data_IF_486440260422
#
_entry.id   IF_486440260422
#
_cell.length_a   1.000
_cell.length_b   1.000
_cell.length_c   1.000
_cell.angle_alpha   90.00
_cell.angle_beta   90.00
_cell.angle_gamma   90.00
#
_symmetry.space_group_name_H-M   'P 1'
#
loop_
_entity.id
_entity.type
_entity.pdbx_description
1 polymer ?
#
# COMPACT_ATOMS: atom_id res chain seq x y z
N UNK A 1 -9.35 -17.15 -9.41
CA UNK A 1 -8.67 -17.28 -10.41
C UNK A 1 -8.85 -18.99 -10.35
N UNK A 2 -9.20 -19.77 -11.97
CA UNK A 2 -9.70 -20.95 -11.95
C UNK A 2 -8.03 -21.23 -11.67
N UNK A 3 -7.29 -21.42 -12.18
CA UNK A 3 -5.86 -21.71 -12.03
C UNK A 3 -5.43 -21.76 -10.84
N UNK A 4 -5.84 -20.61 -9.94
CA UNK A 4 -5.40 -20.89 -8.18
C UNK A 4 -6.13 -21.64 -7.28
N UNK A 5 -7.19 -21.77 -8.24
CA UNK A 5 -7.91 -22.89 -7.12
C UNK A 5 -7.39 -24.26 -7.59
N UNK A 6 -7.50 -24.84 -8.67
CA UNK A 6 -6.71 -26.08 -9.63
C UNK A 6 -5.67 -26.43 -8.72
N UNK A 7 -4.54 -25.37 -8.44
CA UNK A 7 -3.04 -25.34 -7.60
C UNK A 7 -3.47 -25.66 -6.15
N UNK A 8 -4.60 -25.02 -5.72
CA UNK A 8 -4.38 -24.64 -4.43
C UNK A 8 -5.37 -26.68 -3.79
N UNK A 9 -6.57 -26.89 -4.61
CA UNK A 9 -6.67 -28.31 -4.58
C UNK A 9 -5.48 -29.80 -5.04
N UNK A 10 -5.03 -29.36 -5.73
CA UNK A 10 -3.36 -30.38 -6.05
C UNK A 10 -2.74 -30.34 -5.16
N UNK A 11 -2.15 -28.95 -4.13
CA UNK A 11 -1.02 -28.68 -3.53
C UNK A 11 -2.16 -28.54 -1.63
N UNK A 12 -3.29 -28.91 -1.88
CA UNK A 12 -3.74 -28.85 -0.30
C UNK A 12 -3.72 -28.13 0.69
N UNK A 13 -2.86 -26.46 0.14
CA UNK A 13 -2.66 -25.58 -0.08
C UNK A 13 -3.04 -24.39 -0.43
N UNK A 14 -3.64 -22.98 0.42
CA UNK A 14 -4.23 -21.79 0.38
C UNK A 14 -3.14 -20.90 -0.08
N UNK A 15 -2.23 -21.03 -1.24
CA UNK A 15 -1.28 -19.52 -1.41
C UNK A 15 -1.51 -18.82 -2.78
N UNK A 16 -0.78 -18.10 -2.72
CA UNK A 16 -0.66 -17.14 -4.33
C UNK A 16 -0.27 -18.06 -5.04
N UNK A 17 -0.80 -18.39 -6.40
CA UNK A 17 -0.36 -19.29 -7.01
C UNK A 17 -0.92 -18.75 -8.99
N UNK A 18 -1.26 -17.70 -9.23
CA UNK A 18 -1.99 -16.72 -10.07
C UNK A 18 -1.00 -15.65 -10.41
N UNK A 19 -0.05 -15.12 -9.53
CA UNK A 19 1.02 -13.53 -9.49
C UNK A 19 2.40 -14.31 -9.82
N UNK A 20 2.36 -16.00 -9.98
CA UNK A 20 3.46 -16.04 -10.73
C UNK A 20 3.58 -16.63 -12.31
N UNK A 21 2.88 -15.97 -13.21
CA UNK A 21 2.51 -15.97 -14.39
C UNK A 21 1.38 -15.28 -14.82
N UNK A 22 2.17 -14.69 -16.03
CA UNK A 22 1.37 -13.50 -17.13
C UNK A 22 1.80 -12.00 -16.71
N UNK A 23 1.55 -10.69 -17.40
CA UNK A 23 1.45 -9.42 -17.85
C UNK A 23 2.23 -8.67 -16.40
N UNK A 24 2.58 -9.46 -15.45
CA UNK A 24 3.02 -8.67 -14.84
C UNK A 24 3.82 -7.97 -14.55
N UNK A 25 4.89 -8.51 -15.02
CA UNK A 25 6.86 -7.76 -15.36
C UNK A 25 6.64 -7.01 -16.76
N UNK A 26 5.40 -7.09 -17.46
CA UNK A 26 5.53 -5.91 -18.51
C UNK A 26 4.58 -4.32 -17.71
N UNK A 27 3.35 -4.65 -16.10
CA UNK A 27 2.65 -3.91 -16.26
C UNK A 27 4.13 -3.15 -14.97
N UNK A 28 4.67 -3.66 -14.19
CA UNK A 28 5.96 -3.68 -13.72
C UNK A 28 6.85 -2.54 -13.98
N UNK A 29 6.98 -2.64 -15.78
CA UNK A 29 7.79 -2.23 -16.52
C UNK A 29 7.07 -0.64 -16.64
N UNK A 30 6.08 -0.63 -16.53
CA UNK A 30 5.54 1.13 -17.11
C UNK A 30 5.43 1.59 -15.62
N UNK A 31 5.16 0.83 -14.15
CA UNK A 31 5.38 1.32 -12.79
C UNK A 31 6.95 1.88 -13.33
N UNK A 32 8.05 1.47 -13.52
CA UNK A 32 9.10 1.39 -12.99
C UNK A 32 9.63 2.67 -13.82
N UNK A 33 9.31 3.13 -15.01
CA UNK A 33 9.33 4.01 -15.90
C UNK A 33 8.29 5.43 -15.21
N UNK A 34 7.69 5.44 -14.52
CA UNK A 34 7.06 6.50 -13.57
C UNK A 34 6.31 7.18 -14.64
N UNK A 35 5.74 6.24 -15.66
CA UNK A 35 5.19 7.52 -16.70
C UNK A 35 3.57 7.71 -15.66
N UNK A 36 3.63 9.27 -16.23
CA UNK A 36 2.13 9.91 -15.50
C UNK A 36 2.09 10.06 -13.99
N UNK A 37 3.30 9.99 -13.15
CA UNK A 37 2.84 9.78 -11.54
C UNK A 37 2.12 8.04 -11.36
N UNK A 38 2.17 7.62 -11.87
CA UNK A 38 1.58 6.26 -11.66
C UNK A 38 2.20 5.60 -10.51
N UNK A 39 3.35 6.01 -9.78
CA UNK A 39 4.31 5.36 -8.73
C UNK A 39 3.35 6.51 -7.38
N UNK A 40 2.69 7.89 -7.39
CA UNK A 40 2.29 8.40 -6.44
C UNK A 40 0.63 7.84 -6.22
N UNK A 41 0.33 7.13 -7.21
CA UNK A 41 -1.06 6.87 -7.70
C UNK A 41 -1.22 4.99 -6.59
N UNK A 42 0.04 4.41 -6.91
CA UNK A 42 0.15 3.29 -6.57
C UNK A 42 0.53 3.16 -4.85
N UNK A 43 1.61 4.27 -4.25
CA UNK A 43 1.29 4.63 -3.68
C UNK A 43 -0.05 4.83 -2.57
N UNK A 44 -1.09 5.17 -2.71
CA UNK A 44 -2.38 5.75 -2.51
C UNK A 44 -2.87 4.14 -1.92
N UNK A 45 -3.18 3.95 -3.30
CA UNK A 45 -3.41 2.47 -3.19
C UNK A 45 -2.91 1.42 -2.73
N UNK A 46 -1.81 1.25 -2.39
CA UNK A 46 -1.18 0.56 -1.26
C UNK A 46 -1.76 0.90 0.46
N UNK A 47 -1.93 2.25 0.44
CA UNK A 47 -2.30 2.68 1.64
C UNK A 47 -3.86 2.46 1.97
N UNK A 48 -4.53 2.08 0.77
CA UNK A 48 -5.78 1.18 0.55
C UNK A 48 -7.05 2.82 0.43
N UNK A 49 -6.19 3.88 -0.37
CA UNK A 49 -7.03 4.50 -0.84
C UNK A 49 -7.49 4.27 -1.88
N UNK A 50 -8.58 4.13 -2.85
CA UNK A 50 -8.85 4.82 -4.16
C UNK A 50 -8.48 5.29 -4.91
N UNK A 51 -8.05 5.45 -5.85
CA UNK A 51 -7.55 6.29 -7.09
C UNK A 51 -8.86 6.80 -8.32
N UNK A 52 -9.28 8.02 -8.82
CA UNK A 52 -9.57 8.15 -9.59
C UNK A 52 -8.90 7.96 -10.80
N UNK A 53 -9.40 7.29 -11.66
CA UNK A 53 -8.98 6.66 -13.59
C UNK A 53 -10.32 6.42 -14.40
N UNK A 54 -10.25 6.80 -15.77
CA UNK A 54 -10.99 6.53 -16.70
C UNK A 54 -10.40 5.20 -17.24
N UNK A 55 -11.26 4.27 -16.73
CA UNK A 55 -10.42 2.71 -17.10
C UNK A 55 -11.60 2.96 -18.86
N UNK A 56 -10.60 2.28 -19.67
CA UNK A 56 -11.32 2.46 -20.74
C UNK A 56 -11.49 0.82 -21.67
N UNK A 57 -12.30 0.37 -22.33
CA UNK A 57 -12.01 -1.27 -22.62
C UNK A 57 -10.86 -1.69 -23.86
N UNK A 58 -9.84 -1.85 -23.22
CA UNK A 58 -8.92 -1.84 -24.16
C UNK A 58 -8.80 -3.47 -24.99
N UNK A 59 -8.87 -3.00 -25.65
CA UNK A 59 -8.92 -4.45 -26.81
C UNK A 59 -7.63 -4.42 -27.68
N UNK A 60 -6.04 -4.08 -26.70
CA UNK A 60 -4.96 -4.52 -27.48
C UNK A 60 -3.96 -4.66 -26.95
N UNK A 61 -3.30 -5.87 -27.42
CA UNK A 61 -1.88 -6.75 -27.13
C UNK A 61 -0.88 -5.91 -27.57
N UNK A 62 -0.70 -4.78 -27.91
CA UNK A 62 0.43 -4.27 -28.72
C UNK A 62 1.06 -2.69 -28.93
N UNK A 63 -0.16 -1.83 -27.90
CA UNK A 63 0.24 -0.74 -27.60
C UNK A 63 1.21 -0.27 -26.69
N UNK A 64 2.00 0.85 -26.83
CA UNK A 64 2.92 1.35 -25.51
C UNK A 64 1.79 2.17 -24.80
N UNK A 65 2.11 1.74 -23.49
CA UNK A 65 1.46 2.70 -22.82
C UNK A 65 1.78 3.78 -21.87
N UNK A 66 1.50 4.76 -22.69
CA UNK A 66 1.60 6.40 -22.13
C UNK A 66 1.18 7.38 -21.15
N UNK A 67 0.11 7.09 -20.90
CA UNK A 67 -0.70 7.35 -19.93
C UNK A 67 -1.14 6.56 -18.97
N UNK A 68 -1.46 7.21 -17.63
CA UNK A 68 -1.80 6.95 -16.37
C UNK A 68 -3.12 5.82 -16.34
N UNK A 69 -4.35 6.21 -17.17
CA UNK A 69 -5.53 6.09 -17.52
C UNK A 69 -5.17 4.53 -18.16
N UNK A 70 -4.57 4.24 -19.27
CA UNK A 70 -3.84 3.45 -20.19
C UNK A 70 -3.11 2.32 -19.47
N UNK A 71 -2.14 2.82 -18.17
CA UNK A 71 -1.72 1.93 -17.55
C UNK A 71 -2.77 1.00 -16.46
N UNK A 72 -3.52 1.89 -15.88
CA UNK A 72 -4.72 1.79 -15.06
C UNK A 72 -5.79 0.39 -15.13
N UNK A 73 -6.05 0.94 -16.35
CA UNK A 73 -7.24 0.08 -17.81
C UNK A 73 -6.46 -1.34 -17.78
N UNK A 74 -5.10 -1.48 -18.59
CA UNK A 74 -4.51 -2.66 -18.62
C UNK A 74 -4.25 -3.73 -17.14
N UNK A 75 -3.98 -2.71 -15.69
CA UNK A 75 -4.03 -3.53 -14.63
C UNK A 75 -5.48 -4.17 -14.72
N UNK A 76 -6.46 -3.43 -14.88
CA UNK A 76 -7.75 -3.76 -14.68
C UNK A 76 -8.31 -5.04 -15.32
N UNK A 77 -7.78 -5.22 -16.45
CA UNK A 77 -8.23 -6.17 -17.51
C UNK A 77 -7.41 -7.21 -17.12
N UNK A 78 -6.24 -7.25 -16.66
CA UNK A 78 -5.35 -8.33 -16.07
C UNK A 78 -5.86 -8.65 -14.49
N UNK A 79 -6.67 -8.35 -14.34
CA UNK A 79 -6.71 -8.42 -12.86
C UNK A 79 -6.11 -7.68 -11.56
N UNK A 80 -5.02 -7.31 -11.80
CA UNK A 80 -4.49 -6.10 -11.30
C UNK A 80 -5.12 -5.33 -10.07
N UNK A 81 -5.90 -4.86 -10.89
CA UNK A 81 -6.79 -3.25 -9.87
C UNK A 81 -8.24 -3.87 -9.85
N UNK A 82 -8.99 -3.26 -9.27
CA UNK A 82 -10.36 -3.43 -9.18
C UNK A 82 -10.83 -1.80 -9.97
N UNK A 83 -11.97 -1.84 -10.44
CA UNK A 83 -12.38 -0.51 -11.14
C UNK A 83 -13.72 -0.33 -10.51
N UNK A 84 -14.28 0.55 -9.85
CA UNK A 84 -15.53 0.94 -9.33
C UNK A 84 -16.06 2.15 -9.53
N UNK A 85 -17.19 2.84 -9.48
CA UNK A 85 -17.49 4.27 -9.57
C UNK A 85 -16.61 5.00 -10.47
N UNK A 86 -15.51 4.99 -10.98
CA UNK A 86 -14.29 5.78 -11.71
C UNK A 86 -13.56 5.62 -10.45
N UNK A 87 -12.91 4.89 -9.89
CA UNK A 87 -11.79 4.52 -8.64
C UNK A 87 -11.37 3.32 -9.10
N UNK A 88 -9.98 3.41 -9.23
CA UNK A 88 -9.27 1.80 -9.22
C UNK A 88 -8.53 1.80 -7.52
N UNK A 89 -9.03 0.34 -7.71
CA UNK A 89 -8.13 0.00 -5.96
C UNK A 89 -7.42 -1.48 -6.48
N UNK A 90 -6.10 -2.00 -5.35
CA UNK A 90 -6.21 -3.06 -5.43
C UNK A 90 -7.14 -3.68 -4.82
N UNK A 91 -7.78 -4.92 -5.61
CA UNK A 91 -9.04 -5.60 -4.63
C UNK A 91 -8.62 -6.90 -3.85
N UNK A 92 -7.76 -7.49 -3.57
CA UNK A 92 -7.69 -8.64 -2.48
C UNK A 92 -6.14 -8.51 -1.57
N UNK A 93 -5.78 -9.43 -0.65
CA UNK A 93 -4.93 -9.65 0.01
C UNK A 93 -3.67 -10.10 -0.89
N UNK A 94 -4.05 -10.68 -1.43
CA UNK A 94 -2.70 -11.43 -2.23
C UNK A 94 -2.45 -10.56 -3.17
N UNK A 95 -2.83 -9.62 -3.91
CA UNK A 95 -2.15 -8.61 -4.68
C UNK A 95 -1.67 -7.23 -3.66
N UNK A 96 -2.35 -6.77 -2.48
CA UNK A 96 -1.95 -6.02 -1.87
C UNK A 96 -0.47 -6.69 -1.43
N UNK A 97 -0.38 -7.91 -0.66
CA UNK A 97 1.10 -8.62 -0.32
C UNK A 97 1.98 -8.48 -1.48
N UNK A 98 1.59 -8.60 -2.93
CA UNK A 98 2.31 -8.57 -3.99
C UNK A 98 2.73 -7.31 -4.38
N UNK A 99 2.15 -6.24 -4.17
CA UNK A 99 2.56 -4.56 -4.36
C UNK A 99 3.02 -4.11 -3.28
N UNK A 100 3.36 -4.73 -1.78
CA UNK A 100 4.02 -4.77 -0.81
C UNK A 100 5.90 -5.17 -1.04
N UNK A 101 5.50 -6.82 -1.03
CA UNK A 101 6.75 -7.10 -2.16
C UNK A 101 7.55 -5.97 -2.76
N UNK A 102 6.71 -5.69 -3.71
CA UNK A 102 7.37 -4.97 -5.18
C UNK A 102 8.06 -3.64 -4.34
N UNK A 103 7.24 -3.02 -3.36
CA UNK A 103 7.97 -1.99 -2.70
C UNK A 103 8.84 -2.10 -2.12
N UNK A 104 8.97 -3.34 -1.07
CA UNK A 104 10.01 -3.49 -0.30
C UNK A 104 11.86 -4.11 -1.27
N UNK A 105 11.38 -4.44 -2.83
CA UNK A 105 12.41 -5.43 -3.23
C UNK A 105 13.07 -4.35 -4.32
N UNK A 106 12.20 -3.06 -4.52
CA UNK A 106 12.36 -2.90 -6.28
C UNK A 106 12.84 -1.47 -6.40
N UNK A 107 14.64 -1.33 -5.89
CA UNK A 107 14.82 0.35 -5.74
C UNK A 107 14.50 1.12 -6.77
N UNK A 108 14.32 1.20 -7.98
CA UNK A 108 13.34 1.11 -9.26
C UNK A 108 12.26 2.78 -8.52
N UNK A 109 11.53 1.85 -7.70
CA UNK A 109 10.00 2.35 -7.01
C UNK A 109 10.28 3.87 -6.32
N UNK A 110 12.26 4.12 -5.90
CA UNK A 110 12.57 5.51 -5.65
C UNK A 110 12.28 5.60 -4.28
N UNK A 111 11.15 6.85 -3.56
CA UNK A 111 10.78 6.79 -2.65
C UNK A 111 9.59 5.73 -1.96
N UNK A 112 9.01 5.24 -2.49
CA UNK A 112 8.34 3.87 -2.15
C UNK A 112 8.87 2.80 -1.58
N UNK A 113 10.04 2.55 -2.17
CA UNK A 113 10.71 1.49 -1.45
C UNK A 113 11.78 2.08 -0.82
N UNK A 114 12.17 3.16 -0.08
CA UNK A 114 12.73 3.59 0.83
C UNK A 114 11.72 3.14 2.04
N UNK A 115 10.51 3.79 2.08
CA UNK A 115 9.84 3.70 2.97
C UNK A 115 9.57 2.60 3.45
N UNK A 116 8.88 1.70 2.33
CA UNK A 116 8.94 0.10 2.51
C UNK A 116 10.12 -0.43 3.41
N UNK A 117 11.29 0.05 3.19
CA UNK A 117 12.86 -0.95 3.20
C UNK A 117 12.80 -0.53 4.83
N UNK A 118 12.62 0.99 5.21
CA UNK A 118 12.54 1.16 6.68
C UNK A 118 10.91 0.77 8.01
N UNK A 119 10.63 -0.23 6.59
CA UNK A 119 9.11 -0.60 7.87
C UNK A 119 9.60 -1.33 8.98
N UNK A 120 10.32 -2.19 8.87
CA UNK A 120 10.62 -3.31 9.74
C UNK A 120 10.76 -2.75 11.31
N UNK A 121 12.22 -1.61 10.74
CA UNK A 121 12.51 -1.05 11.62
C UNK A 121 11.51 0.26 13.06
N UNK A 122 10.50 0.57 11.66
CA UNK A 122 9.39 1.27 12.53
C UNK A 122 8.56 0.28 13.04
N UNK A 123 8.44 -0.51 12.98
CA UNK A 123 7.45 -1.61 13.80
C UNK A 123 8.36 -2.19 15.21
N UNK A 124 10.11 -2.32 14.78
CA UNK A 124 10.51 -2.35 15.98
C UNK A 124 10.40 -1.55 17.28
N UNK A 125 10.69 0.19 16.27
CA UNK A 125 11.05 1.44 17.14
C UNK A 125 9.43 1.30 18.10
N UNK A 126 8.29 1.00 17.56
CA UNK A 126 6.85 1.61 17.79
C UNK A 126 6.70 0.18 19.02
N UNK A 127 6.99 -0.60 19.18
CA UNK A 127 7.12 -1.86 20.03
C UNK A 127 7.54 -1.79 21.20
N UNK A 128 8.86 -1.03 21.37
CA UNK A 128 9.55 -0.50 21.98
C UNK A 128 9.05 0.84 22.68
N UNK A 129 8.64 1.60 21.91
CA UNK A 129 8.34 2.96 22.64
C UNK A 129 9.68 4.09 22.16
N UNK A 130 10.34 3.67 21.00
CA UNK A 130 11.70 4.22 20.69
C UNK A 130 11.13 5.52 19.60
N UNK A 131 10.53 6.45 20.48
CA UNK A 131 9.66 7.22 19.52
C UNK A 131 11.05 8.48 18.77
N UNK A 132 12.45 8.68 19.14
CA UNK A 132 13.26 9.18 18.91
C UNK A 132 13.58 8.11 17.13
N UNK A 133 13.46 7.22 16.84
CA UNK A 133 14.08 6.23 15.59
C UNK A 133 12.46 6.54 14.98
N UNK A 134 11.29 6.14 15.53
CA UNK A 134 9.71 6.37 14.82
C UNK A 134 9.96 8.65 13.93
N UNK A 135 10.04 9.15 14.87
CA UNK A 135 10.15 10.52 14.45
C UNK A 135 11.74 10.59 13.03
N UNK A 136 13.01 10.18 13.45
CA UNK A 136 13.84 10.27 12.72
C UNK A 136 12.93 9.29 11.24
N UNK A 137 12.63 8.49 10.88
CA UNK A 137 11.99 7.64 9.84
C UNK A 137 10.99 8.69 9.41
N UNK A 138 10.09 9.44 10.12
CA UNK A 138 8.71 9.99 9.11
C UNK A 138 9.41 11.13 8.91
N UNK A 139 10.83 11.91 9.58
CA UNK A 139 11.52 13.18 9.58
C UNK A 139 11.71 12.74 7.69
N UNK A 140 12.11 11.79 7.95
CA UNK A 140 13.70 11.37 6.46
C UNK A 140 12.48 11.20 4.70
N UNK A 141 11.12 10.41 5.87
CA UNK A 141 9.79 10.24 4.51
C UNK A 141 9.95 12.35 4.29
N UNK A 142 9.44 12.70 5.21
CA UNK A 142 9.32 14.29 4.79
C UNK A 142 10.36 14.88 4.13
N UNK A 143 11.64 14.55 4.51
CA UNK A 143 12.50 15.33 3.84
C UNK A 143 12.75 14.82 2.23
N UNK A 144 11.98 13.52 1.80
CA UNK A 144 12.31 13.20 0.24
C UNK A 144 11.74 13.74 -0.51
N UNK A 145 11.97 14.07 -1.82
CA UNK A 145 11.65 14.76 -3.01
C UNK A 145 10.08 13.84 -3.61
N UNK A 146 9.33 13.63 -2.91
CA UNK A 146 8.11 12.96 -3.30
C UNK A 146 6.85 13.87 -3.15
N UNK A 147 5.93 14.08 -3.89
CA UNK A 147 4.90 15.09 -3.81
C UNK A 147 3.82 14.51 -2.68
N UNK A 148 3.92 13.13 -2.32
CA UNK A 148 3.28 12.58 -1.55
C UNK A 148 3.54 13.20 0.28
N UNK A 149 4.67 13.82 0.23
CA UNK A 149 5.37 14.54 1.92
C UNK A 149 5.24 15.57 1.88
N UNK A 150 4.22 16.80 0.97
CA UNK A 150 3.92 17.83 1.72
C UNK A 150 2.50 17.70 2.35
N UNK A 151 2.44 16.56 3.20
CA UNK A 151 0.91 16.49 3.92
C UNK A 151 -0.08 17.48 4.10
N UNK A 152 -0.58 18.06 3.11
CA UNK A 152 -1.66 19.06 2.96
C UNK A 152 -3.44 18.38 3.36
N UNK A 153 -2.80 16.58 3.75
CA UNK A 153 -4.39 16.34 4.03
C UNK A 153 -3.78 15.14 4.62
N UNK A 154 -4.93 14.60 5.67
CA UNK A 154 -4.72 13.57 6.34
C UNK A 154 -4.76 12.20 5.14
N UNK A 155 -4.95 11.78 4.21
CA UNK A 155 -5.06 10.83 3.28
C UNK A 155 -3.19 10.74 2.93
N UNK A 156 -2.49 12.05 2.53
CA UNK A 156 -1.34 11.84 2.17
C UNK A 156 -0.46 11.46 3.08
N UNK A 157 -0.59 11.87 4.50
CA UNK A 157 -0.06 11.33 5.66
C UNK A 157 -0.25 9.93 6.03
N UNK A 158 -1.61 9.59 6.09
CA UNK A 158 -2.09 8.09 6.15
C UNK A 158 -1.31 7.26 5.25
N UNK A 159 -1.08 7.79 4.03
CA UNK A 159 -0.59 6.87 2.94
C UNK A 159 1.31 6.52 3.47
N UNK A 160 1.78 7.27 3.73
CA UNK A 160 3.41 7.75 4.37
C UNK A 160 3.36 6.50 5.45
N UNK A 161 2.40 6.74 6.35
CA UNK A 161 2.08 5.53 7.53
C UNK A 161 1.99 4.53 6.91
N UNK A 162 1.10 4.05 6.11
CA UNK A 162 1.35 2.83 5.94
C UNK A 162 1.92 2.21 4.56
N UNK A 163 2.93 2.96 4.58
CA UNK A 163 4.45 2.48 3.65
C UNK A 163 5.85 2.39 4.75
N UNK A 164 5.54 2.95 5.75
CA UNK A 164 6.31 2.97 6.88
C UNK A 164 6.14 1.45 7.59
N UNK A 165 4.74 1.36 7.45
CA UNK A 165 4.91 -0.37 8.65
C UNK A 165 3.96 -0.98 7.60
N UNK A 166 4.37 -1.24 6.58
CA UNK A 166 4.18 -1.75 5.52
C UNK A 166 4.66 -3.73 5.82
N UNK A 167 5.69 -3.64 6.44
CA UNK A 167 5.81 -4.81 6.97
C UNK A 167 4.66 -5.39 8.15
N UNK A 168 4.33 -4.54 8.84
CA UNK A 168 3.41 -5.09 9.72
C UNK A 168 2.15 -5.76 9.38
N UNK A 169 2.02 -5.42 8.62
CA UNK A 169 0.92 -6.60 7.54
C UNK A 169 1.08 -8.35 8.41
N UNK A 170 2.95 -8.64 8.21
CA UNK A 170 2.75 -9.81 8.47
C UNK A 170 2.88 -10.61 9.67
N UNK A 171 2.69 -9.45 10.84
CA UNK A 171 2.42 -9.71 12.63
C UNK A 171 0.77 -9.37 13.01
N UNK A 172 0.42 -8.03 12.14
CA UNK A 172 -0.74 -7.26 12.15
C UNK A 172 -1.70 -7.74 11.06
N UNK A 173 -3.24 -7.41 11.88
CA UNK A 173 -4.34 -7.07 10.84
C UNK A 173 -4.54 -5.97 10.89
N UNK A 174 -4.06 -4.85 10.00
CA UNK A 174 -4.34 -3.77 9.95
C UNK A 174 -5.61 -2.90 9.46
N UNK A 175 -6.46 -2.26 9.98
CA UNK A 175 -7.95 -1.69 10.14
C UNK A 175 -7.58 -0.17 10.10
N UNK A 176 -8.37 0.50 8.95
CA UNK A 176 -7.72 2.07 9.01
C UNK A 176 -9.82 2.87 9.25
N UNK A 177 -9.56 4.02 10.13
CA UNK A 177 -11.17 4.58 9.92
C UNK A 177 -11.64 3.66 11.18
N UNK A 178 -11.38 2.62 12.01
CA UNK A 178 -12.36 1.50 12.28
C UNK A 178 -13.55 2.17 13.78
N UNK A 179 -13.78 2.34 14.30
CA UNK A 179 -14.71 2.84 15.15
C UNK A 179 -14.20 2.37 16.44
N UNK A 180 -13.70 3.16 17.03
CA UNK A 180 -13.68 3.19 18.48
C UNK A 180 -14.00 3.43 19.60
N UNK A 181 -14.97 2.72 19.70
CA UNK A 181 -15.80 3.49 21.02
C UNK A 181 -17.09 4.17 20.13
N UNK A 182 -16.80 5.73 20.56
CA UNK A 182 -17.43 7.08 20.32
C UNK A 182 -17.02 7.66 18.99
N UNK A 183 -15.71 7.31 18.89
CA UNK A 183 -15.17 7.77 17.58
C UNK A 183 -14.77 6.83 16.64
N UNK A 184 -13.69 7.38 16.05
CA UNK A 184 -12.96 6.65 14.66
C UNK A 184 -11.29 6.70 15.33
N UNK A 185 -10.83 5.61 14.99
CA UNK A 185 -9.15 6.08 14.87
C UNK A 185 -8.76 5.54 13.67
N UNK A 186 -7.82 6.23 13.60
CA UNK A 186 -7.11 6.43 12.23
C UNK A 186 -6.49 5.32 11.57
N UNK A 187 -5.61 4.60 12.47
CA UNK A 187 -5.26 2.34 12.18
C UNK A 187 -5.10 2.36 13.71
N UNK A 188 -5.68 0.67 13.45
CA UNK A 188 -5.58 -0.11 14.46
C UNK A 188 -4.98 -1.12 14.10
N UNK A 189 -3.65 -1.61 14.56
CA UNK A 189 -3.01 -2.81 14.25
C UNK A 189 -3.21 -4.52 15.19
N UNK A 190 -4.38 -5.11 14.91
CA UNK A 190 -4.48 -6.09 15.36
C UNK A 190 -3.55 -6.90 15.57
N UNK A 191 -2.98 -7.58 16.61
CA UNK A 191 -2.10 -8.73 16.54
C UNK A 191 -2.25 -9.73 16.07
N UNK A 192 -2.14 -10.65 15.12
CA UNK A 192 -2.17 -12.42 14.73
C UNK A 192 -1.72 -13.29 15.81
N UNK A 193 -0.65 -12.81 16.81
CA UNK A 193 -0.15 -13.60 17.92
C UNK A 193 -1.35 -12.97 19.12
N UNK A 194 -1.66 -13.62 19.83
CA UNK A 194 -2.40 -12.98 20.90
C UNK A 194 -1.49 -13.03 21.95
N UNK A 195 -0.23 -13.19 21.83
CA UNK A 195 0.86 -12.21 22.72
C UNK A 195 1.14 -11.03 22.87
N UNK A 196 0.73 -10.63 21.24
CA UNK A 196 1.32 -9.11 20.63
C UNK A 196 0.13 -8.48 21.30
N UNK A 197 0.75 -7.01 21.58
CA UNK A 197 0.15 -6.28 22.22
C UNK A 197 -0.59 -5.41 20.65
N UNK A 198 -1.95 -5.19 21.11
CA UNK A 198 -2.97 -4.02 19.95
C UNK A 198 -2.18 -2.92 20.14
N UNK A 199 -1.80 -1.97 18.59
CA UNK A 199 -1.21 -0.78 18.41
C UNK A 199 -2.30 0.29 18.05
N UNK A 200 -2.70 1.01 18.39
CA UNK A 200 -3.75 2.11 18.42
C UNK A 200 -2.76 3.66 17.77
N UNK A 201 -2.90 3.72 16.73
CA UNK A 201 -2.36 5.24 16.39
C UNK A 201 -3.36 6.03 15.63
N UNK A 202 -3.21 7.30 15.74
CA UNK A 202 -3.64 8.55 15.94
C UNK A 202 -3.02 9.57 15.09
N UNK A 203 -3.52 10.16 14.02
CA UNK A 203 -2.93 11.01 13.28
C UNK A 203 -3.08 11.98 13.21
N UNK A 204 -2.27 13.44 13.38
CA UNK A 204 -3.00 15.12 13.99
C UNK A 204 -1.98 15.76 12.83
N UNK A 205 -2.73 16.22 11.79
CA UNK A 205 -1.94 17.65 11.44
C UNK A 205 -1.77 19.06 11.85
N UNK A 206 -0.74 19.46 12.17
CA UNK A 206 -0.71 20.91 12.77
C UNK A 206 -1.39 21.02 14.06
N UNK A 207 -1.25 19.72 14.90
CA UNK A 207 -1.85 19.66 16.23
C UNK A 207 -0.68 18.83 16.99
N UNK A 208 -0.61 18.84 18.77
CA UNK A 208 0.11 18.61 19.29
C UNK A 208 -0.25 17.09 19.90
N UNK A 209 0.62 15.77 20.46
CA UNK A 209 0.02 14.54 20.38
C UNK A 209 -0.82 14.78 21.89
N UNK A 210 -0.77 15.44 22.87
CA UNK A 210 -1.86 15.64 23.89
C UNK A 210 -3.37 15.91 23.38
N UNK A 211 -3.75 16.68 21.91
CA UNK A 211 -4.91 16.83 21.21
C UNK A 211 -5.51 15.81 20.40
N UNK A 212 -4.28 14.67 20.19
CA UNK A 212 -4.50 13.29 19.45
C UNK A 212 -5.43 12.13 20.34
N UNK A 213 -5.32 12.44 22.06
CA UNK A 213 -5.74 11.12 22.72
C UNK A 213 -6.87 11.77 23.15
N UNK A 214 -7.94 12.93 23.33
CA UNK A 214 -8.74 12.78 23.77
C UNK A 214 -9.96 13.05 22.54
#
# INVERSE_FOLDING_TARGET
NPRSVVFSLMNNNLANYWTSSGPYDEIFNYIEKDVSKVREDLALMISGVPVQAKVREYASTSMELTTKDEIFSSMVVYGFLNYENGYVSIPNKELMDKFADMAEKEASLGYIHRLAKESGRMLTATKNGDTDVMAEILEYAHNTESPLLYYNNEAELAAVVSLVYLSARDFYRIEREDKAGIGYVDFIFYPVRRSDDCIILELKVDKSAKEAVR
#
